data_IF_123605536064
#
_entry.id   IF_123605536064
#
_cell.length_a   1.000
_cell.length_b   1.000
_cell.length_c   1.000
_cell.angle_alpha   90.00
_cell.angle_beta   90.00
_cell.angle_gamma   90.00
#
_symmetry.space_group_name_H-M   'P 1'
#
loop_
_entity.id
_entity.type
_entity.pdbx_description
1 polymer ?
#
# COMPACT_ATOMS: atom_id res chain seq x y z
N UNK A 1 -13.71 21.97 6.22
CA UNK A 1 -13.87 21.00 7.76
C UNK A 1 -13.16 19.69 7.19
N UNK A 2 -12.01 19.57 7.43
CA UNK A 2 -10.94 18.16 6.89
C UNK A 2 -11.33 17.31 8.48
N UNK A 3 -12.33 16.56 8.32
CA UNK A 3 -12.60 15.04 8.78
C UNK A 3 -10.81 14.35 8.49
N UNK A 4 -10.84 14.68 9.94
CA UNK A 4 -9.37 13.98 10.81
C UNK A 4 -9.47 12.46 10.41
N UNK A 5 -9.96 12.01 9.52
CA UNK A 5 -9.80 10.22 9.39
C UNK A 5 -8.78 10.05 9.33
N UNK A 6 -7.99 9.12 10.26
CA UNK A 6 -6.45 8.85 9.74
C UNK A 6 -6.28 8.07 8.86
N UNK A 7 -5.33 7.89 8.07
CA UNK A 7 -4.86 7.29 6.66
C UNK A 7 -4.62 6.28 6.87
N UNK A 8 -4.36 5.93 8.02
CA UNK A 8 -3.70 4.00 8.50
C UNK A 8 -4.00 3.94 10.26
N UNK A 9 -4.63 3.21 10.60
CA UNK A 9 -4.83 3.41 12.36
C UNK A 9 -5.10 2.00 12.35
N UNK A 10 -5.41 1.47 13.94
CA UNK A 10 -5.74 0.31 14.49
C UNK A 10 -7.17 0.29 14.66
N UNK A 11 -8.06 -0.39 14.18
CA UNK A 11 -9.42 -1.19 14.92
C UNK A 11 -9.40 -2.16 16.25
N UNK A 12 -10.33 -1.61 16.75
CA UNK A 12 -10.81 -2.47 17.90
C UNK A 12 -12.16 -2.61 18.41
N UNK A 13 -11.92 -4.08 18.82
CA UNK A 13 -13.38 -4.31 19.89
C UNK A 13 -13.87 -3.66 21.23
N UNK A 14 -15.11 -2.82 20.57
CA UNK A 14 -15.61 -2.27 21.94
C UNK A 14 -15.45 -2.92 23.46
N UNK A 15 -16.16 -4.03 23.16
CA UNK A 15 -16.52 -4.23 24.63
C UNK A 15 -15.51 -5.24 25.07
N UNK A 16 -13.73 -5.52 24.42
CA UNK A 16 -12.63 -6.12 24.49
C UNK A 16 -12.00 -5.98 24.74
N UNK A 17 -11.63 -4.34 24.38
CA UNK A 17 -10.17 -3.48 23.83
C UNK A 17 -9.34 -4.22 22.93
N UNK A 18 -9.89 -5.35 22.64
CA UNK A 18 -8.95 -6.47 21.61
C UNK A 18 -8.85 -6.13 20.51
N UNK A 19 -7.55 -5.70 20.17
CA UNK A 19 -6.98 -5.49 18.26
C UNK A 19 -7.88 -6.10 17.37
N UNK A 20 -8.63 -5.95 16.26
CA UNK A 20 -9.09 -6.57 15.49
C UNK A 20 -8.00 -6.61 14.46
N UNK A 21 -7.68 -8.29 14.00
CA UNK A 21 -6.88 -8.47 13.06
C UNK A 21 -6.82 -9.37 12.38
N UNK A 22 -8.52 -9.95 12.18
CA UNK A 22 -9.00 -10.98 11.08
C UNK A 22 -9.48 -10.43 9.79
N UNK A 23 -10.42 -9.30 9.99
CA UNK A 23 -11.10 -8.90 8.98
C UNK A 23 -10.09 -8.13 7.80
N UNK A 24 -10.60 -8.95 6.44
CA UNK A 24 -10.12 -8.25 5.30
C UNK A 24 -10.02 -6.80 4.90
N UNK A 25 -11.49 -6.06 5.55
CA UNK A 25 -11.54 -4.51 5.13
C UNK A 25 -12.53 -4.18 6.30
N UNK A 26 -12.79 -2.62 6.40
CA UNK A 26 -13.24 -2.32 7.66
C UNK A 26 -14.03 -1.30 6.86
N UNK A 27 -15.69 -1.43 6.81
CA UNK A 27 -16.06 0.08 7.07
C UNK A 27 -16.23 0.48 8.19
N UNK A 28 -15.96 1.83 8.14
CA UNK A 28 -16.21 3.40 9.17
C UNK A 28 -16.51 4.41 8.95
N UNK A 29 -17.33 4.92 9.40
CA UNK A 29 -17.74 6.37 9.35
C UNK A 29 -17.84 6.45 7.49
N UNK A 30 -18.34 5.69 6.59
CA UNK A 30 -18.19 6.08 5.54
C UNK A 30 -17.12 6.15 4.82
N UNK A 31 -15.82 5.39 5.22
CA UNK A 31 -14.29 5.04 4.75
C UNK A 31 -14.05 3.29 4.97
N UNK A 32 -13.92 3.03 3.77
CA UNK A 32 -13.42 1.40 3.66
C UNK A 32 -11.64 1.75 4.03
N UNK A 33 -11.06 0.64 4.83
CA UNK A 33 -10.28 0.38 4.93
C UNK A 33 -9.59 -1.14 4.53
N UNK A 34 -8.47 -1.24 3.85
CA UNK A 34 -8.18 -2.32 3.95
C UNK A 34 -6.72 -2.78 5.52
N UNK A 35 -6.90 -4.39 5.53
CA UNK A 35 -6.13 -4.49 6.81
C UNK A 35 -4.44 -5.05 5.61
N UNK A 36 -3.62 -4.17 6.39
CA UNK A 36 -2.06 -4.44 5.65
C UNK A 36 -2.20 -6.22 5.87
N UNK A 37 -2.44 -6.75 6.20
CA UNK A 37 -2.17 -8.12 6.07
C UNK A 37 -2.82 -8.96 5.19
N UNK A 38 -4.31 -8.74 4.98
CA UNK A 38 -4.91 -8.74 3.98
C UNK A 38 -4.30 -8.56 2.73
N UNK A 39 -3.59 -7.25 2.06
CA UNK A 39 -2.54 -6.44 1.30
C UNK A 39 -2.02 -7.57 0.95
N UNK A 40 -0.88 -8.28 2.01
CA UNK A 40 0.19 -8.93 1.86
C UNK A 40 -0.35 -10.20 1.65
N UNK A 41 -1.29 -10.75 1.99
CA UNK A 41 -2.17 -12.20 1.88
C UNK A 41 -2.08 -12.19 0.38
N UNK A 42 -2.91 -11.50 -0.13
CA UNK A 42 -3.66 -11.60 -1.45
C UNK A 42 -3.12 -10.65 -2.64
N UNK A 43 -1.91 -10.84 -2.51
CA UNK A 43 -0.78 -9.91 -3.51
C UNK A 43 -0.28 -10.54 -4.39
N UNK A 44 -0.55 -9.98 -5.71
CA UNK A 44 0.00 -10.59 -6.81
C UNK A 44 1.24 -11.41 -6.73
N UNK A 45 1.17 -12.36 -7.49
CA UNK A 45 2.74 -13.20 -7.13
C UNK A 45 3.87 -12.42 -7.41
N UNK A 46 4.24 -11.48 -8.34
CA UNK A 46 5.48 -10.42 -8.73
C UNK A 46 5.58 -10.07 -7.41
N UNK A 47 4.53 -9.49 -6.35
CA UNK A 47 4.79 -8.76 -4.81
C UNK A 47 5.24 -9.70 -4.00
N UNK A 48 5.76 -10.84 -3.73
CA UNK A 48 5.88 -11.84 -3.07
C UNK A 48 6.35 -11.09 -2.04
N UNK A 49 7.63 -10.41 -2.47
CA UNK A 49 8.74 -9.66 -1.88
C UNK A 49 8.11 -8.68 -0.48
N UNK A 50 7.10 -8.34 -0.59
CA UNK A 50 7.13 -7.11 -0.01
C UNK A 50 6.52 -7.68 1.66
N UNK A 51 6.83 -7.24 2.45
CA UNK A 51 6.48 -6.88 4.00
C UNK A 51 5.93 -5.49 4.57
N UNK A 52 5.31 -5.97 5.57
CA UNK A 52 5.09 -4.83 6.61
C UNK A 52 5.57 -5.82 8.23
N UNK A 53 6.13 -4.45 9.09
CA UNK A 53 5.70 -4.24 10.74
C UNK A 53 4.86 -3.53 11.26
N UNK A 54 4.05 -3.62 10.44
CA UNK A 54 2.56 -3.27 11.17
C UNK A 54 1.54 -4.00 10.54
N UNK A 55 1.61 -4.99 10.29
CA UNK A 55 0.51 -5.85 9.43
C UNK A 55 -0.82 -6.35 9.88
N UNK A 56 -1.26 -5.72 11.37
CA UNK A 56 -2.57 -5.41 11.90
C UNK A 56 -3.24 -4.18 11.51
N UNK A 57 -2.43 -3.03 11.02
CA UNK A 57 -2.93 -2.18 10.21
C UNK A 57 -3.89 -1.97 9.66
N UNK A 58 -4.44 -0.88 9.32
CA UNK A 58 -5.42 -0.45 8.07
C UNK A 58 -5.44 0.71 7.86
N UNK A 59 -5.66 0.60 6.50
CA UNK A 59 -5.17 1.77 5.77
C UNK A 59 -6.23 2.17 4.89
N UNK A 60 -7.14 3.43 4.94
CA UNK A 60 -8.08 3.88 4.16
C UNK A 60 -7.81 3.75 2.95
N UNK A 61 -9.01 3.73 2.07
CA UNK A 61 -9.01 3.24 0.54
C UNK A 61 -9.38 5.05 0.38
N UNK A 62 -8.38 5.38 -0.58
CA UNK A 62 -8.63 6.92 -0.92
C UNK A 62 -9.45 6.79 -2.02
N UNK A 63 -9.45 5.97 -3.17
CA UNK A 63 -10.32 6.51 -4.51
C UNK A 63 -10.76 4.90 -5.02
N UNK A 64 -11.73 5.30 -4.93
CA UNK A 64 -12.29 4.10 -6.11
C UNK A 64 -12.72 4.42 -7.48
N UNK A 65 -12.07 3.47 -8.69
CA UNK A 65 -12.53 3.62 -9.59
C UNK A 65 -13.31 2.56 -10.02
N UNK A 66 -13.84 1.70 -11.84
CA UNK A 66 -14.67 1.33 -12.11
C UNK A 66 -14.23 -0.17 -11.75
N UNK A 67 -13.01 -0.46 -11.61
CA UNK A 67 -12.82 -1.83 -11.37
C UNK A 67 -11.60 -1.99 -10.47
N UNK A 68 -11.37 -1.37 -9.72
CA UNK A 68 -10.28 -0.61 -8.34
C UNK A 68 -10.37 -0.14 -8.08
N UNK A 69 -9.92 -0.14 -6.48
CA UNK A 69 -9.61 0.08 -4.94
C UNK A 69 -7.98 0.86 -5.15
N UNK A 70 -8.27 1.77 -4.86
CA UNK A 70 -6.55 2.21 -4.61
C UNK A 70 -6.24 2.74 -3.16
N UNK A 71 -5.41 2.62 -2.46
CA UNK A 71 -4.99 2.79 -1.19
C UNK A 71 -3.48 3.09 -0.97
N UNK A 72 -3.05 3.57 -0.30
CA UNK A 72 -1.61 3.79 -0.09
C UNK A 72 -0.84 3.51 1.25
N UNK A 73 0.12 2.59 1.23
CA UNK A 73 0.83 1.90 2.16
C UNK A 73 2.26 1.62 2.54
N UNK A 74 3.10 1.86 3.68
CA UNK A 74 3.81 1.75 3.73
C UNK A 74 4.50 0.40 4.13
N UNK A 75 5.28 -0.32 3.14
CA UNK A 75 5.56 -1.70 2.62
C UNK A 75 6.98 -1.50 2.38
N UNK A 76 7.68 -2.76 3.32
CA UNK A 76 9.35 -3.17 2.53
C UNK A 76 9.07 -4.07 1.75
N UNK A 77 10.68 -4.11 1.00
CA UNK A 77 11.09 -5.18 0.52
C UNK A 77 12.01 -6.13 1.50
N UNK A 78 11.24 -7.35 1.82
CA UNK A 78 11.55 -8.22 2.75
C UNK A 78 12.89 -8.59 2.75
N UNK A 79 13.75 -9.00 1.76
CA UNK A 79 14.81 -9.66 1.33
C UNK A 79 16.18 -8.00 1.71
N UNK A 80 16.02 -6.90 1.64
CA UNK A 80 16.06 -5.48 1.91
C UNK A 80 16.47 -5.08 3.48
N UNK A 81 15.12 -5.45 3.86
CA UNK A 81 15.06 -5.46 5.51
C UNK A 81 16.14 -6.32 6.25
N UNK A 82 15.66 -7.86 5.46
CA UNK A 82 16.37 -8.74 6.41
C UNK A 82 17.70 -8.63 6.57
N UNK A 83 18.77 -8.27 4.97
CA UNK A 83 19.78 -7.82 5.14
C UNK A 83 19.95 -6.84 6.29
N UNK A 84 19.68 -5.66 6.19
CA UNK A 84 19.55 -4.60 7.20
C UNK A 84 19.29 -5.17 8.44
N UNK A 85 18.75 -6.26 8.92
CA UNK A 85 18.87 -6.68 10.65
C UNK A 85 19.56 -7.52 10.33
N UNK A 86 20.27 -8.07 9.64
CA UNK A 86 21.17 -8.90 9.49
C UNK A 86 22.82 -8.31 9.63
N UNK A 87 22.81 -7.39 9.36
CA UNK A 87 24.11 -6.48 9.35
C UNK A 87 24.42 -6.44 10.67
N UNK A 88 23.44 -6.07 11.50
CA UNK A 88 23.06 -5.77 12.91
C UNK A 88 23.41 -4.06 13.09
N UNK A 89 23.73 -4.13 14.75
CA UNK A 89 24.26 -2.37 15.00
C UNK A 89 23.65 -1.13 14.20
N UNK A 90 23.91 -0.04 14.18
CA UNK A 90 23.26 1.43 13.76
C UNK A 90 23.27 1.46 12.29
N UNK A 91 24.03 1.00 11.34
CA UNK A 91 24.34 0.54 10.20
C UNK A 91 23.04 0.18 9.72
N UNK A 92 22.90 -1.50 9.97
CA UNK A 92 21.76 -2.01 9.89
C UNK A 92 20.62 -1.93 9.97
N UNK A 93 20.10 -1.28 11.37
CA UNK A 93 18.74 -0.72 11.41
C UNK A 93 18.71 0.66 10.28
N UNK A 94 19.43 1.48 9.91
CA UNK A 94 19.54 2.36 9.16
C UNK A 94 18.77 1.84 7.82
N UNK A 95 19.60 0.79 7.21
CA UNK A 95 19.62 -0.06 6.47
C UNK A 95 17.84 -0.66 5.96
N UNK A 96 17.44 -1.13 7.36
CA UNK A 96 16.46 -1.68 7.73
C UNK A 96 15.07 -0.53 7.53
N UNK A 97 15.55 0.00 8.25
CA UNK A 97 14.46 1.03 7.81
C UNK A 97 14.16 1.87 7.03
N UNK A 98 15.27 2.59 5.78
CA UNK A 98 15.67 2.68 4.68
C UNK A 98 14.57 1.66 3.38
N UNK A 99 14.09 0.32 3.79
CA UNK A 99 13.97 -0.60 2.91
C UNK A 99 12.24 0.11 3.31
N UNK A 100 11.69 0.84 3.79
CA UNK A 100 10.21 0.56 4.06
C UNK A 100 10.01 2.25 3.50
N UNK A 101 8.98 2.41 2.56
CA UNK A 101 8.67 3.10 1.80
C UNK A 101 7.19 3.44 1.66
N UNK A 102 6.57 4.47 1.40
CA UNK A 102 5.25 4.42 0.83
C UNK A 102 4.55 4.20 -0.76
N UNK A 103 3.50 3.12 -0.59
CA UNK A 103 3.47 2.96 -2.12
C UNK A 103 2.03 2.75 -2.26
N UNK A 104 1.89 3.09 -3.73
CA UNK A 104 0.56 2.85 -4.02
C UNK A 104 0.23 1.40 -4.27
N UNK A 105 -0.87 1.18 -3.78
CA UNK A 105 -1.52 0.01 -4.07
C UNK A 105 -2.94 -0.33 -4.36
N UNK A 106 -3.39 -1.15 -5.33
CA UNK A 106 -4.49 -1.36 -5.83
C UNK A 106 -5.15 -2.43 -5.74
N UNK A 107 -6.21 -2.55 -5.63
CA UNK A 107 -6.99 -4.11 -5.58
C UNK A 107 -7.92 -3.96 -6.81
N UNK A 108 -7.33 -5.09 -7.70
CA UNK A 108 -8.07 -5.15 -8.81
C UNK A 108 -9.53 -6.07 -8.83
N UNK A 109 -10.63 -5.24 -8.62
CA UNK A 109 -11.76 -6.54 -8.62
C UNK A 109 -11.98 -7.35 -9.20
N UNK A 110 -11.60 -7.70 -10.63
CA UNK A 110 -11.85 -8.59 -11.22
C UNK A 110 -11.05 -9.25 -11.04
N UNK A 111 -9.62 -9.53 -10.77
CA UNK A 111 -9.03 -10.61 -10.45
C UNK A 111 -8.51 -10.99 -8.89
N UNK A 112 -9.32 -10.36 -8.44
CA UNK A 112 -9.66 -10.10 -6.31
C UNK A 112 -7.96 -10.61 -6.26
N UNK A 113 -7.09 -9.43 -6.63
CA UNK A 113 -5.40 -9.11 -5.97
C UNK A 113 -5.25 -8.04 -6.19
N UNK A 114 -4.41 -7.75 -4.86
CA UNK A 114 -3.46 -6.51 -5.03
C UNK A 114 -2.53 -6.77 -5.79
N UNK A 115 -2.18 -5.49 -6.65
CA UNK A 115 -1.36 -5.03 -7.42
C UNK A 115 -0.64 -4.32 -6.34
N UNK A 116 0.82 -4.17 -6.10
CA UNK A 116 2.00 -3.26 -5.47
C UNK A 116 2.58 -2.59 -6.51
N UNK A 117 2.16 -0.77 -6.34
CA UNK A 117 3.26 -0.29 -7.24
C UNK A 117 4.91 -0.04 -6.12
N UNK A 118 5.74 -1.32 -6.28
CA UNK A 118 6.77 -1.67 -5.79
C UNK A 118 8.14 -0.69 -6.53
N UNK A 119 7.88 -0.35 -7.91
CA UNK A 119 8.74 0.56 -8.24
C UNK A 119 7.48 1.61 -9.20
N UNK A 120 8.48 3.04 -9.96
CA UNK A 120 7.60 3.61 -10.89
C UNK A 120 7.36 2.59 -12.16
N UNK A 121 7.80 1.45 -13.00
CA UNK A 121 7.65 0.54 -13.55
C UNK A 121 6.38 0.20 -13.68
N UNK A 122 5.88 -0.51 -12.13
CA UNK A 122 5.04 -0.93 -11.97
C UNK A 122 3.79 -0.50 -12.00
N UNK A 123 3.81 1.08 -11.50
CA UNK A 123 2.78 1.74 -11.92
C UNK A 123 2.65 2.47 -13.49
N UNK A 124 3.85 2.55 -13.86
CA UNK A 124 3.54 2.56 -15.61
C UNK A 124 2.97 1.81 -16.45
N UNK A 125 3.26 0.53 -15.77
CA UNK A 125 2.60 -0.59 -16.19
C UNK A 125 1.00 -0.82 -16.09
N UNK A 126 0.42 -0.38 -14.72
CA UNK A 126 -0.91 -0.33 -13.94
C UNK A 126 -1.65 1.03 -15.27
N UNK A 127 -0.87 2.36 -15.39
CA UNK A 127 -1.38 3.34 -16.02
C UNK A 127 -1.55 3.33 -17.26
N UNK A 128 -0.79 3.05 -18.02
CA UNK A 128 -0.20 2.75 -19.54
C UNK A 128 -1.63 2.77 -20.43
N UNK A 129 -2.21 1.57 -20.53
CA UNK A 129 -3.98 1.14 -21.22
C UNK A 129 -4.82 2.26 -20.38
N UNK A 130 -4.50 3.00 -19.40
CA UNK A 130 -5.77 3.84 -18.53
C UNK A 130 -5.84 5.59 -19.17
N UNK A 131 -4.21 5.95 -19.24
CA UNK A 131 -4.43 7.43 -19.06
C UNK A 131 -2.92 7.27 -20.07
N UNK A 132 -2.65 8.08 -21.85
CA UNK A 132 -1.88 8.02 -22.29
C UNK A 132 -0.66 8.66 -21.56
N UNK A 133 -1.28 10.14 -20.92
CA UNK A 133 -0.23 11.09 -20.34
C UNK A 133 0.34 10.48 -18.77
N UNK A 134 0.21 9.15 -18.76
CA UNK A 134 -0.31 8.81 -17.10
C UNK A 134 1.20 8.21 -16.75
N UNK A 135 2.19 8.28 -17.59
CA UNK A 135 3.33 6.94 -17.25
C UNK A 135 3.97 8.46 -16.81
N UNK A 136 5.27 7.92 -15.56
CA UNK A 136 6.40 8.89 -15.13
C UNK A 136 7.66 8.45 -15.78
N UNK A 137 8.27 9.51 -15.92
CA UNK A 137 10.13 9.14 -16.00
C UNK A 137 10.33 8.66 -15.38
N UNK A 138 10.78 7.44 -14.81
CA UNK A 138 10.93 6.41 -13.84
C UNK A 138 12.65 6.77 -13.20
N UNK A 139 13.41 8.01 -13.00
CA UNK A 139 14.34 8.42 -12.50
C UNK A 139 14.70 8.01 -11.28
N UNK A 140 14.14 8.17 -10.66
CA UNK A 140 15.08 7.32 -8.81
C UNK A 140 13.97 6.02 -8.73
N UNK A 141 13.28 5.13 -9.55
CA UNK A 141 12.76 4.21 -9.34
C UNK A 141 11.73 4.11 -8.77
N UNK A 142 11.38 5.04 -7.37
CA UNK A 142 9.93 5.36 -6.96
C UNK A 142 9.35 5.84 -7.88
N UNK A 143 8.06 5.75 -7.97
CA UNK A 143 7.07 6.73 -8.71
C UNK A 143 6.39 7.62 -7.59
N UNK A 144 6.84 9.51 -8.04
CA UNK A 144 6.29 10.43 -7.78
C UNK A 144 4.54 10.19 -7.54
N UNK A 145 4.47 9.91 -6.03
CA UNK A 145 3.23 9.79 -5.05
C UNK A 145 1.96 10.74 -5.73
N UNK A 146 2.48 12.07 -5.82
CA UNK A 146 1.56 13.36 -6.21
C UNK A 146 1.08 12.92 -7.35
N UNK A 147 1.76 12.79 -8.31
CA UNK A 147 1.47 12.67 -9.91
C UNK A 147 0.61 11.34 -9.84
N UNK A 148 1.05 10.26 -9.29
CA UNK A 148 0.23 8.89 -8.95
C UNK A 148 -1.21 9.41 -8.53
N UNK A 149 -1.45 10.12 -7.47
CA UNK A 149 -2.65 10.52 -7.01
C UNK A 149 -3.57 11.04 -8.06
N UNK A 150 -2.96 11.89 -8.56
CA UNK A 150 -3.86 13.00 -9.85
C UNK A 150 -4.06 11.46 -11.29
N UNK A 151 -3.37 11.09 -11.49
CA UNK A 151 -3.67 10.22 -12.54
C UNK A 151 -4.57 8.99 -11.80
N UNK A 152 -4.61 8.43 -10.52
CA UNK A 152 -5.78 7.58 -10.08
C UNK A 152 -7.15 8.44 -10.17
N UNK A 153 -6.78 9.72 -9.55
CA UNK A 153 -8.13 10.73 -9.70
C UNK A 153 -8.66 10.88 -11.59
N UNK A 154 -7.98 10.92 -12.65
CA UNK A 154 -8.25 11.33 -13.44
C UNK A 154 -9.00 9.82 -14.21
N UNK A 155 -8.91 8.33 -13.73
CA UNK A 155 -9.30 7.13 -14.33
C UNK A 155 -10.18 6.86 -13.39
N UNK A 156 -10.13 7.43 -12.22
CA UNK A 156 -11.31 7.08 -11.40
C UNK A 156 -13.13 6.55 -12.33
#
# INVERSE_FOLDING_TARGET
>A
MLDSVESVCFFYYEDTDKRLTKPFAISHKGALYFQIAAILSNRNKADKSQTSNTPNTYSKVLMGGNNFLYTEVELANAWAQGTGYGIGGVAGGIMAANAIKGKGVVWDIQNSEFNIFKNCKDYNIFIADKLIDGTQNCKNNQPDMIAVREAIYKIK
#
